data_IF_485111697080
#
_entry.id   IF_485111697080
#
_cell.length_a   1.000
_cell.length_b   1.000
_cell.length_c   1.000
_cell.angle_alpha   90.00
_cell.angle_beta   90.00
_cell.angle_gamma   90.00
#
_symmetry.space_group_name_H-M   'P 1'
#
loop_
_entity.id
_entity.type
_entity.pdbx_description
1 polymer ?
#
# COMPACT_ATOMS: atom_id res chain seq x y z
N UNK A 1 10.02 11.97 16.45
CA UNK A 1 8.89 10.81 15.96
C UNK A 1 8.99 10.90 14.14
N UNK A 2 9.83 9.96 13.21
CA UNK A 2 9.81 9.84 11.97
C UNK A 2 8.76 9.53 11.45
N UNK A 3 8.25 10.72 10.89
CA UNK A 3 7.00 9.75 9.90
C UNK A 3 8.23 8.63 8.95
N UNK A 4 7.69 8.02 8.66
CA UNK A 4 7.93 7.03 7.42
C UNK A 4 7.43 7.78 6.77
N UNK A 5 8.29 8.02 5.55
CA UNK A 5 7.97 8.66 3.90
C UNK A 5 7.61 7.65 3.89
N UNK A 6 6.08 7.65 3.13
CA UNK A 6 5.36 6.93 1.64
C UNK A 6 6.21 6.92 0.60
N UNK A 7 7.46 6.21 0.50
CA UNK A 7 8.28 5.72 -0.37
C UNK A 7 6.54 5.11 -1.46
N UNK A 8 5.90 6.56 -2.21
CA UNK A 8 5.35 6.16 -3.44
C UNK A 8 6.81 5.81 -4.38
N UNK A 9 7.36 4.82 -4.50
CA UNK A 9 8.41 3.75 -5.15
C UNK A 9 8.10 3.96 -6.48
N UNK A 10 8.29 5.27 -7.45
CA UNK A 10 8.42 5.68 -8.62
C UNK A 10 9.44 5.38 -8.97
N UNK A 11 10.15 4.21 -8.82
CA UNK A 11 11.44 3.19 -9.33
C UNK A 11 11.34 2.44 -10.07
N UNK A 12 11.16 2.51 -11.59
CA UNK A 12 10.87 2.13 -12.73
C UNK A 12 11.27 0.79 -12.81
N UNK A 13 10.22 -0.06 -13.22
CA UNK A 13 9.84 -1.49 -13.14
C UNK A 13 8.69 -2.20 -12.54
N UNK A 14 7.76 -2.00 -13.19
CA UNK A 14 6.30 -3.24 -13.60
C UNK A 14 6.10 -3.96 -11.84
N UNK A 15 6.57 -3.59 -10.70
CA UNK A 15 6.35 -3.95 -9.37
C UNK A 15 5.91 -2.70 -8.69
N UNK A 16 4.23 -3.66 -8.34
CA UNK A 16 3.81 -2.65 -7.17
C UNK A 16 3.79 -3.95 -5.65
N UNK A 17 3.61 -3.23 -4.46
CA UNK A 17 2.77 -3.76 -3.01
C UNK A 17 1.55 -3.52 -3.51
N UNK A 18 0.63 -3.99 -3.62
CA UNK A 18 -0.45 -4.01 -2.82
C UNK A 18 -1.03 -3.86 -1.17
N UNK A 19 -0.79 -5.11 -0.97
CA UNK A 19 -0.41 -5.40 0.84
C UNK A 19 0.33 -6.17 1.41
N UNK A 20 -0.18 -6.63 3.07
CA UNK A 20 0.39 -7.67 3.73
C UNK A 20 -0.27 -8.04 4.55
N UNK A 21 -0.20 -8.78 5.04
CA UNK A 21 -0.71 -9.13 6.93
C UNK A 21 0.54 -10.23 7.36
N UNK A 22 0.86 -9.78 8.72
CA UNK A 22 1.07 -10.84 9.50
C UNK A 22 0.77 -11.98 9.69
N UNK A 23 1.46 -13.05 9.49
CA UNK A 23 1.18 -14.47 10.11
C UNK A 23 1.94 -14.90 11.60
N UNK A 24 2.91 -14.33 11.97
CA UNK A 24 3.62 -14.83 13.40
C UNK A 24 4.35 -13.36 13.57
N UNK A 25 5.42 -13.51 14.34
CA UNK A 25 5.88 -12.51 14.81
C UNK A 25 7.39 -12.00 13.69
N UNK A 26 7.09 -12.99 12.64
CA UNK A 26 8.48 -12.88 11.59
C UNK A 26 7.70 -13.51 11.00
N UNK A 27 6.81 -13.93 10.53
CA UNK A 27 6.05 -14.16 9.23
C UNK A 27 4.84 -13.42 8.40
N UNK A 28 5.09 -13.33 7.22
CA UNK A 28 3.96 -12.32 7.00
C UNK A 28 3.83 -12.91 5.52
N UNK A 29 2.56 -12.70 4.77
CA UNK A 29 1.90 -12.72 3.85
C UNK A 29 1.76 -11.42 2.85
N UNK A 30 2.30 -11.65 1.70
CA UNK A 30 2.42 -10.32 0.95
C UNK A 30 1.90 -10.31 -0.60
N UNK A 31 1.24 -9.18 -0.42
CA UNK A 31 0.35 -9.95 -2.17
C UNK A 31 1.05 -8.39 -2.82
N UNK A 32 1.96 -9.03 -3.63
CA UNK A 32 2.51 -8.12 -4.95
C UNK A 32 1.96 -8.27 -6.33
N UNK A 33 2.12 -7.32 -7.13
CA UNK A 33 1.54 -6.94 -8.60
C UNK A 33 2.99 -6.75 -9.64
N UNK A 34 3.23 -7.72 -10.10
CA UNK A 34 4.35 -7.44 -11.46
C UNK A 34 3.18 -7.49 -12.67
N UNK A 35 3.54 -6.19 -13.38
CA UNK A 35 2.96 -6.27 -15.01
C UNK A 35 1.96 -6.16 -14.50
N UNK A 36 0.53 -7.20 -15.17
CA UNK A 36 -0.70 -7.32 -14.76
C UNK A 36 -0.97 -8.76 -13.67
N UNK A 37 -0.10 -9.39 -13.65
CA UNK A 37 -0.16 -10.76 -13.10
C UNK A 37 0.08 -10.10 -11.20
N UNK A 38 -0.52 -11.00 -9.94
CA UNK A 38 -0.64 -10.36 -8.83
C UNK A 38 -0.08 -12.06 -8.31
N UNK A 39 0.56 -11.75 -7.03
CA UNK A 39 1.38 -13.11 -6.49
C UNK A 39 1.00 -12.85 -4.93
N UNK A 40 0.99 -13.71 -4.55
CA UNK A 40 1.32 -13.78 -2.97
C UNK A 40 2.08 -14.65 -2.18
N UNK A 41 2.74 -13.85 -1.53
CA UNK A 41 4.22 -14.19 -1.33
C UNK A 41 3.72 -14.46 0.01
N UNK A 42 4.57 -15.71 0.74
CA UNK A 42 5.27 -16.00 2.14
C UNK A 42 6.47 -15.15 2.21
N UNK A 43 6.87 -14.34 3.33
CA UNK A 43 8.25 -14.24 4.01
C UNK A 43 8.62 -14.18 5.52
N UNK A 44 9.76 -15.10 5.22
CA UNK A 44 10.18 -15.19 6.65
C UNK A 44 11.45 -15.32 7.11
N UNK A 45 12.36 -15.52 7.87
CA UNK A 45 13.73 -14.59 8.06
C UNK A 45 14.71 -15.98 7.78
N UNK A 46 15.09 -15.28 6.27
CA UNK A 46 16.63 -16.31 5.30
C UNK A 46 15.06 -17.15 4.40
N UNK A 47 13.90 -16.76 3.87
CA UNK A 47 12.95 -17.57 3.17
C UNK A 47 12.14 -16.66 2.70
N UNK A 48 11.88 -16.20 1.11
CA UNK A 48 10.39 -15.70 0.65
C UNK A 48 9.87 -17.15 -0.23
N UNK A 49 8.42 -17.34 -0.38
CA UNK A 49 8.33 -18.59 -1.00
C UNK A 49 6.62 -18.02 -1.53
N UNK A 50 6.78 -18.25 -3.04
CA UNK A 50 5.26 -18.06 -3.55
C UNK A 50 4.36 -19.09 -2.95
N UNK A 51 3.50 -18.14 -2.24
CA UNK A 51 2.16 -18.83 -1.52
C UNK A 51 1.32 -19.44 -2.77
N UNK A 52 1.42 -18.33 -4.24
CA UNK A 52 -0.19 -18.31 -4.73
C UNK A 52 0.38 -17.12 -6.11
N UNK A 53 -0.04 -18.14 -7.41
CA UNK A 53 -0.26 -16.87 -8.55
C UNK A 53 -1.39 -16.62 -9.16
N UNK A 54 -1.95 -15.64 -9.24
CA UNK A 54 -3.39 -15.15 -9.25
C UNK A 54 -3.93 -15.44 -11.06
N UNK A 55 -4.63 -16.27 -11.16
CA UNK A 55 -4.68 -16.02 -12.71
C UNK A 55 -5.34 -14.79 -13.31
N UNK A 56 -6.01 -14.14 -12.17
CA UNK A 56 -6.77 -12.79 -12.38
C UNK A 56 -6.70 -12.07 -11.15
N UNK A 57 -6.14 -10.76 -11.53
CA UNK A 57 -6.00 -9.62 -10.33
C UNK A 57 -7.22 -9.85 -9.66
N UNK A 58 -7.19 -9.87 -8.16
CA UNK A 58 -7.87 -9.79 -7.25
C UNK A 58 -7.91 -8.56 -6.52
N UNK A 59 -6.86 -7.52 -6.75
CA UNK A 59 -7.45 -6.19 -6.08
C UNK A 59 -7.21 -5.27 -7.17
N UNK A 60 -8.09 -4.43 -7.72
CA UNK A 60 -8.49 -3.72 -9.14
C UNK A 60 -6.98 -2.73 -8.86
N UNK A 61 -6.07 -2.73 -9.99
CA UNK A 61 -5.25 -1.49 -9.42
C UNK A 61 -5.96 -0.26 -8.87
N UNK A 62 -5.66 0.35 -7.75
CA UNK A 62 -6.00 1.30 -7.27
C UNK A 62 -4.78 2.37 -8.35
N UNK A 63 -5.34 2.88 -8.83
CA UNK A 63 -4.63 4.16 -10.00
C UNK A 63 -4.61 5.39 -8.76
N UNK A 64 -3.81 6.19 -9.30
CA UNK A 64 -3.41 7.46 -8.30
C UNK A 64 -4.63 7.74 -7.03
N UNK A 65 -4.48 7.83 -6.11
CA UNK A 65 -5.99 7.63 -5.21
C UNK A 65 -6.71 9.24 -6.17
N UNK A 66 -7.71 8.97 -6.13
CA UNK A 66 -8.70 10.02 -6.68
C UNK A 66 -8.37 11.10 -5.49
N UNK A 67 -8.04 12.41 -6.54
CA UNK A 67 -7.47 13.48 -5.28
C UNK A 67 -9.27 13.86 -4.56
N UNK A 68 -9.21 12.79 -3.49
CA UNK A 68 -10.31 13.34 -2.69
C UNK A 68 -9.94 14.40 -1.41
N UNK A 69 -10.79 15.21 -1.02
CA UNK A 69 -10.10 16.27 -0.18
C UNK A 69 -8.93 15.55 0.50
N UNK A 70 -7.41 16.85 0.39
CA UNK A 70 -6.81 15.92 1.57
C UNK A 70 -7.07 15.78 3.05
N UNK A 71 -6.52 15.27 3.97
CA UNK A 71 -6.85 15.31 5.30
C UNK A 71 -6.17 16.77 5.52
N UNK A 72 -5.23 17.47 5.22
CA UNK A 72 -5.02 18.81 5.06
C UNK A 72 -6.15 20.12 5.41
N UNK A 73 -6.81 19.48 3.81
CA UNK A 73 -7.94 20.56 3.39
C UNK A 73 -8.77 20.30 4.39
N UNK A 74 -9.36 19.38 4.99
CA UNK A 74 -10.24 19.28 5.66
C UNK A 74 -9.98 19.79 7.12
N UNK A 75 -8.32 19.53 7.47
CA UNK A 75 -8.15 20.04 8.44
C UNK A 75 -8.33 21.74 8.79
N UNK A 76 -7.78 22.32 7.66
CA UNK A 76 -7.61 23.35 7.39
C UNK A 76 -8.77 24.17 7.77
N UNK A 77 -10.16 23.47 6.93
CA UNK A 77 -11.65 24.10 7.10
C UNK A 77 -12.25 23.82 8.80
N UNK A 78 -12.05 23.17 9.10
CA UNK A 78 -12.14 22.93 10.44
C UNK A 78 -11.32 23.96 11.28
N UNK A 79 -9.99 24.84 11.18
CA UNK A 79 -9.45 25.38 11.82
C UNK A 79 -10.28 27.00 11.86
N UNK A 80 -10.27 27.19 9.75
CA UNK A 80 -11.09 28.44 10.03
C UNK A 80 -12.19 28.85 10.67
N UNK A 81 -13.11 27.37 10.83
CA UNK A 81 -14.76 27.40 11.24
C UNK A 81 -13.92 28.01 12.94
N UNK A 82 -13.52 27.38 13.56
CA UNK A 82 -12.77 27.86 15.28
C UNK A 82 -12.43 28.95 15.37
N UNK A 83 -11.75 29.56 14.21
CA UNK A 83 -10.92 31.09 14.74
C UNK A 83 -11.83 31.86 13.91
N UNK A 84 -13.01 31.92 13.74
CA UNK A 84 -14.21 32.91 13.43
C UNK A 84 -15.30 32.87 14.65
N UNK A 85 -15.45 32.46 15.59
CA UNK A 85 -16.19 32.18 16.85
C UNK A 85 -15.49 32.90 18.05
#
# INVERSE_FOLDING_TARGET
VRRMGRLQSVVGGSMKLLGGVSLGQRERAVLVQVGETQMLLGVAPGSVRTLHVFDKPVVADAGPAAPGVSFADRLNAVLKQKAGS
#
